data_IF_241512746118
#
_entry.id   IF_241512746118
#
_cell.length_a   1.000
_cell.length_b   1.000
_cell.length_c   1.000
_cell.angle_alpha   90.00
_cell.angle_beta   90.00
_cell.angle_gamma   90.00
#
_symmetry.space_group_name_H-M   'P 1'
#
loop_
_entity.id
_entity.type
_entity.pdbx_description
1 polymer ?
#
# COMPACT_ATOMS: atom_id res chain seq x y z
N UNK A 1 -19.51 -4.56 -17.22
CA UNK A 1 -20.88 -4.48 -16.33
C UNK A 1 -19.99 -4.33 -14.71
N UNK A 2 -19.70 -3.22 -14.23
CA UNK A 2 -20.32 -2.21 -14.14
C UNK A 2 -18.97 -0.72 -14.43
N UNK A 3 -18.51 -0.07 -15.02
CA UNK A 3 -17.90 1.19 -14.96
C UNK A 3 -18.64 2.46 -14.60
N UNK A 4 -18.50 2.59 -12.98
CA UNK A 4 -18.90 3.39 -12.24
C UNK A 4 -17.94 4.96 -12.64
N UNK A 5 -18.77 5.46 -13.81
CA UNK A 5 -18.29 7.19 -14.37
C UNK A 5 -19.43 7.82 -13.73
N UNK A 6 -18.83 8.08 -12.35
CA UNK A 6 -19.33 8.98 -11.51
C UNK A 6 -18.40 10.18 -11.32
N UNK A 7 -18.30 11.28 -11.07
CA UNK A 7 -17.79 12.25 -10.54
C UNK A 7 -17.25 12.59 -9.11
N UNK A 8 -18.28 11.79 -8.19
CA UNK A 8 -17.80 11.82 -6.71
C UNK A 8 -17.06 10.12 -6.66
N UNK A 9 -17.02 9.49 -7.33
CA UNK A 9 -16.33 8.24 -7.31
C UNK A 9 -14.79 8.15 -7.28
N UNK A 10 -14.25 9.18 -8.11
CA UNK A 10 -12.72 9.58 -8.34
C UNK A 10 -12.22 10.18 -7.48
N UNK A 11 -12.59 10.91 -6.26
CA UNK A 11 -11.36 11.26 -5.59
C UNK A 11 -11.02 10.46 -3.95
N UNK A 12 -11.87 9.29 -3.75
CA UNK A 12 -11.66 8.11 -3.48
C UNK A 12 -10.64 7.11 -3.90
N UNK A 13 -10.65 6.60 -5.17
CA UNK A 13 -10.04 5.99 -5.92
C UNK A 13 -8.72 6.68 -6.52
N UNK A 14 -8.98 8.20 -6.71
CA UNK A 14 -7.91 8.51 -7.18
C UNK A 14 -7.13 8.60 -6.36
N UNK A 15 -6.75 8.63 -4.84
CA UNK A 15 -5.85 8.78 -3.77
C UNK A 15 -5.11 7.40 -3.73
N UNK A 16 -6.38 5.91 -3.62
CA UNK A 16 -5.47 4.46 -3.70
C UNK A 16 -4.74 4.38 -5.02
N UNK A 17 -5.18 4.58 -6.32
CA UNK A 17 -4.09 4.72 -7.28
C UNK A 17 -3.14 5.61 -7.53
N UNK A 18 -3.20 6.42 -6.41
CA UNK A 18 -2.12 7.50 -6.48
C UNK A 18 -0.85 6.99 -5.51
N UNK A 19 -1.58 5.76 -4.16
CA UNK A 19 -0.48 5.17 -3.41
C UNK A 19 -0.04 3.68 -4.17
N UNK A 20 -0.99 3.29 -4.80
CA UNK A 20 -0.26 2.02 -5.83
C UNK A 20 0.75 2.98 -6.44
N UNK A 21 0.69 4.14 -6.99
CA UNK A 21 1.62 4.04 -8.21
C UNK A 21 3.28 4.97 -7.72
N UNK A 22 2.67 5.59 -6.65
CA UNK A 22 4.35 5.54 -5.87
C UNK A 22 4.96 4.10 -5.43
N UNK A 23 3.70 3.14 -5.14
CA UNK A 23 5.03 2.08 -4.94
C UNK A 23 5.53 1.57 -6.07
N UNK A 24 5.02 1.51 -7.31
CA UNK A 24 5.33 0.79 -8.81
C UNK A 24 6.62 1.86 -8.87
N UNK A 25 6.93 3.05 -8.57
CA UNK A 25 8.19 4.32 -9.08
C UNK A 25 9.38 3.32 -7.98
N UNK A 26 8.85 3.71 -6.45
CA UNK A 26 9.70 3.32 -5.59
C UNK A 26 10.50 2.21 -5.78
N UNK A 27 9.45 0.96 -5.87
CA UNK A 27 9.79 -0.62 -5.86
C UNK A 27 10.89 -1.21 -6.87
N UNK A 28 11.09 -0.56 -7.91
CA UNK A 28 11.55 -0.60 -9.21
C UNK A 28 12.85 -0.91 -8.75
N UNK A 29 13.62 0.54 -8.22
CA UNK A 29 14.86 0.93 -7.58
C UNK A 29 15.52 0.52 -6.44
N UNK A 30 14.47 0.93 -5.02
CA UNK A 30 14.93 0.37 -4.03
C UNK A 30 14.61 -1.15 -3.31
N UNK A 31 13.50 -1.76 -4.36
CA UNK A 31 13.07 -3.44 -3.57
C UNK A 31 11.89 -3.31 -2.38
N UNK A 32 11.43 -4.07 -2.53
CA UNK A 32 10.00 -4.52 -0.91
C UNK A 32 10.92 -3.81 0.47
N UNK A 33 11.86 -4.87 0.39
CA UNK A 33 12.65 -5.06 1.99
C UNK A 33 13.52 -3.67 2.19
N UNK A 34 13.47 -2.58 1.27
CA UNK A 34 14.26 -1.39 2.21
C UNK A 34 13.20 -0.31 2.54
N UNK A 35 12.00 -0.46 2.27
CA UNK A 35 10.78 0.34 2.50
C UNK A 35 10.49 0.17 3.88
N UNK A 36 10.19 1.48 4.56
CA UNK A 36 10.08 1.57 5.83
C UNK A 36 8.47 1.59 6.57
N UNK A 37 7.33 1.05 5.28
CA UNK A 37 5.97 0.87 5.54
C UNK A 37 5.39 1.94 5.11
N UNK A 38 4.32 2.73 6.08
CA UNK A 38 3.68 3.70 6.30
C UNK A 38 3.29 4.31 7.72
N UNK A 39 3.56 5.79 7.49
CA UNK A 39 3.29 6.71 8.33
C UNK A 39 2.48 7.20 8.41
N UNK A 40 1.14 7.76 9.32
CA UNK A 40 -0.05 8.61 8.42
C UNK A 40 0.51 10.22 8.70
N UNK A 41 1.36 10.48 9.22
CA UNK A 41 1.73 11.49 10.03
C UNK A 41 0.87 12.93 9.58
N UNK A 42 0.21 12.58 10.77
CA UNK A 42 -1.40 13.50 10.69
C UNK A 42 -1.56 13.64 12.47
N UNK A 43 -2.23 15.05 12.44
CA UNK A 43 -2.45 15.64 14.29
C UNK A 43 -3.92 15.06 14.30
N UNK A 44 -4.66 14.49 13.70
CA UNK A 44 -5.95 14.51 13.42
C UNK A 44 -6.30 12.87 13.87
N UNK A 45 -6.73 12.47 14.85
CA UNK A 45 -6.63 11.23 15.55
C UNK A 45 -7.81 9.90 14.89
N UNK A 46 -8.54 10.88 14.73
CA UNK A 46 -9.89 10.22 14.15
C UNK A 46 -9.95 9.73 12.82
N UNK A 47 -8.65 10.26 12.01
CA UNK A 47 -8.36 10.03 10.50
C UNK A 47 -7.35 8.78 10.10
N UNK A 48 -6.70 8.33 11.55
CA UNK A 48 -5.66 7.51 11.22
C UNK A 48 -6.26 6.02 10.83
N UNK A 49 -7.25 5.72 11.09
CA UNK A 49 -8.14 3.94 10.37
C UNK A 49 -8.12 4.21 8.95
N UNK A 50 -9.17 5.04 9.13
CA UNK A 50 -9.19 5.80 7.37
C UNK A 50 -7.85 5.68 6.50
N UNK A 51 -6.89 6.44 6.87
CA UNK A 51 -5.38 6.56 5.94
C UNK A 51 -4.64 5.21 5.86
N UNK A 52 -4.56 4.52 7.08
CA UNK A 52 -4.50 3.32 7.42
C UNK A 52 -4.76 2.18 6.15
N UNK A 53 -6.38 2.67 6.25
CA UNK A 53 -7.22 1.38 5.36
C UNK A 53 -7.19 1.73 3.62
N UNK A 54 -6.84 2.92 3.38
CA UNK A 54 -6.35 3.50 2.64
C UNK A 54 -4.69 3.51 1.86
N UNK A 55 -3.76 3.52 2.90
CA UNK A 55 -2.60 2.61 2.55
C UNK A 55 -2.69 1.30 2.43
N UNK A 56 -3.34 0.35 3.12
CA UNK A 56 -3.51 -1.20 2.69
C UNK A 56 -4.35 -1.22 1.26
N UNK A 57 -5.07 -0.57 0.64
CA UNK A 57 -5.72 -0.91 -0.70
C UNK A 57 -5.04 -0.37 -1.80
N UNK A 58 -4.18 0.58 -1.16
CA UNK A 58 -3.11 1.13 -2.65
C UNK A 58 -2.16 -0.08 -2.86
N UNK A 59 -1.22 -0.60 -1.18
CA UNK A 59 -0.49 -1.85 -1.56
C UNK A 59 -1.57 -3.20 -2.40
N UNK A 60 -2.57 -3.62 -1.95
CA UNK A 60 -3.00 -4.55 -2.58
C UNK A 60 -3.67 -4.34 -4.14
N UNK A 61 -3.28 -2.75 -4.38
CA UNK A 61 -3.71 -2.62 -5.43
C UNK A 61 -2.38 -3.13 -6.59
N UNK A 62 -1.15 -2.45 -5.64
CA UNK A 62 -0.09 -2.40 -6.49
C UNK A 62 0.70 -3.68 -6.52
N UNK A 63 0.28 -4.95 -5.70
CA UNK A 63 0.28 -5.95 -5.67
C UNK A 63 -0.26 -6.64 -6.91
N UNK A 64 -1.63 -6.45 -6.73
CA UNK A 64 -2.19 -6.68 -7.92
C UNK A 64 -1.80 -7.06 -9.17
N UNK A 65 -1.64 -5.70 -9.50
CA UNK A 65 -1.22 -5.03 -10.92
C UNK A 65 0.25 -6.16 -11.05
N UNK A 66 1.25 -5.82 -10.38
CA UNK A 66 2.92 -6.92 -10.50
C UNK A 66 2.27 -8.56 -10.23
N UNK A 67 0.72 -8.98 -9.79
CA UNK A 67 0.41 -10.47 -10.25
C UNK A 67 0.28 -10.75 -11.49
N UNK A 68 -1.15 -9.41 -11.76
CA UNK A 68 -0.81 -9.65 -13.19
C UNK A 68 -0.48 -9.21 -14.57
N UNK A 69 0.71 -8.58 -14.30
CA UNK A 69 2.24 -8.47 -14.85
C UNK A 69 3.21 -10.09 -15.25
N UNK A 70 2.86 -11.25 -13.86
CA UNK A 70 3.58 -12.10 -13.66
C UNK A 70 4.65 -11.93 -12.99
N UNK A 71 4.91 -10.36 -12.54
CA UNK A 71 6.21 -10.43 -11.56
C UNK A 71 6.27 -11.21 -10.25
N UNK A 72 5.12 -11.17 -9.90
CA UNK A 72 5.36 -12.05 -8.29
C UNK A 72 4.04 -12.93 -8.51
N UNK A 73 4.31 -13.83 -7.91
CA UNK A 73 3.09 -14.90 -7.54
C UNK A 73 2.21 -14.75 -6.70
N UNK A 74 1.01 -15.39 -6.40
CA UNK A 74 0.18 -14.44 -4.87
C UNK A 74 0.81 -15.64 -3.54
N UNK A 75 1.87 -15.77 -3.54
CA UNK A 75 2.21 -16.44 -2.37
C UNK A 75 3.50 -15.24 -1.88
N UNK A 76 3.66 -14.61 -3.02
CA UNK A 76 5.08 -13.88 -2.52
C UNK A 76 4.24 -12.45 -2.20
N UNK A 77 3.33 -12.30 -3.46
CA UNK A 77 2.54 -11.16 -2.77
C UNK A 77 1.96 -10.65 -1.52
N UNK A 78 1.36 -11.97 -0.90
CA UNK A 78 0.90 -12.27 0.53
C UNK A 78 1.96 -11.76 1.54
N UNK A 79 3.31 -12.40 0.94
CA UNK A 79 4.42 -12.38 2.05
C UNK A 79 4.84 -10.78 2.27
N UNK A 80 4.74 -9.79 1.15
CA UNK A 80 5.31 -8.68 0.64
C UNK A 80 4.14 -7.62 1.44
N UNK A 81 2.99 -8.15 1.69
CA UNK A 81 1.90 -7.24 2.07
C UNK A 81 2.44 -7.08 3.48
N UNK A 82 2.11 -8.14 4.02
CA UNK A 82 2.66 -9.05 5.42
C UNK A 82 3.79 -7.94 5.69
N UNK A 83 4.74 -8.14 4.89
CA UNK A 83 5.99 -6.71 5.29
C UNK A 83 5.20 -5.44 5.12
N UNK A 84 5.00 -4.83 4.27
CA UNK A 84 5.30 -3.49 3.90
C UNK A 84 3.72 -2.91 5.14
N UNK A 85 2.55 -3.93 5.27
CA UNK A 85 1.95 -3.50 6.30
C UNK A 85 2.50 -3.19 7.98
N UNK A 86 3.32 -4.65 8.14
CA UNK A 86 3.57 -4.40 9.63
C UNK A 86 5.00 -4.60 9.82
N UNK A 87 6.13 -5.53 9.18
CA UNK A 87 7.44 -5.90 9.76
C UNK A 87 7.85 -4.77 9.43
N UNK A 88 7.71 -3.96 8.28
CA UNK A 88 9.00 -3.02 7.67
C UNK A 88 8.87 -1.64 8.66
N UNK A 89 7.85 -1.62 8.90
CA UNK A 89 7.87 -0.72 10.51
C UNK A 89 8.33 -1.00 11.18
N UNK A 90 8.00 -2.05 11.68
CA UNK A 90 8.54 -2.74 12.87
C UNK A 90 9.74 -2.78 13.07
N UNK A 91 10.80 -3.14 11.74
CA UNK A 91 12.08 -3.25 11.51
C UNK A 91 12.75 -1.19 11.94
N UNK A 92 12.30 -0.87 10.45
CA UNK A 92 12.17 0.22 10.46
C UNK A 92 12.38 1.10 12.00
N UNK A 93 11.70 0.84 12.80
CA UNK A 93 11.47 2.00 14.15
C UNK A 93 11.96 0.98 15.26
N UNK A 94 12.53 -0.06 15.01
CA UNK A 94 12.81 -0.83 16.31
C UNK A 94 12.14 -1.09 17.05
N UNK A 95 10.75 -1.48 16.77
CA UNK A 95 9.63 -1.53 17.35
C UNK A 95 9.98 -3.52 17.79
N UNK A 96 9.23 -3.31 19.62
CA UNK A 96 9.12 -4.95 19.95
C UNK A 96 7.75 -5.37 19.31
N UNK A 97 8.09 -6.47 18.57
CA UNK A 97 7.16 -7.15 18.16
C UNK A 97 6.27 -7.60 19.37
N UNK A 98 5.02 -7.15 19.31
CA UNK A 98 4.02 -7.26 20.18
C UNK A 98 3.38 -8.88 19.98
#
# INVERSE_FOLDING_TARGET
METCVGSFCGAKTQRIAKMSKMNDNVVETAGYYNLAGFNDDTRAFLSLPARQELWRRGVALHLGDEIDRGILTRNEAEGVAKWLVHDAAVGSYRLKKV
#
